data_IF_891241028634
#
_entry.id   IF_891241028634
#
_cell.length_a   1.000
_cell.length_b   1.000
_cell.length_c   1.000
_cell.angle_alpha   90.00
_cell.angle_beta   90.00
_cell.angle_gamma   90.00
#
_symmetry.space_group_name_H-M   'P 1'
#
loop_
_entity.id
_entity.type
_entity.pdbx_description
1 polymer ?
#
# COMPACT_ATOMS: atom_id res chain seq x y z
N UNK A 1 3.13 16.34 18.55
CA UNK A 1 1.81 16.33 18.83
C UNK A 1 1.00 17.03 17.09
N UNK A 2 0.41 16.27 16.52
CA UNK A 2 -0.44 16.41 15.69
C UNK A 2 -1.62 16.97 15.83
N UNK A 3 -2.03 18.31 15.23
CA UNK A 3 -3.58 18.52 15.20
C UNK A 3 -4.18 19.04 13.58
N UNK A 4 -5.13 18.45 13.63
CA UNK A 4 -6.28 18.40 12.32
C UNK A 4 -7.43 19.53 12.43
N UNK A 5 -7.61 20.36 11.92
CA UNK A 5 -8.47 21.69 11.31
C UNK A 5 -9.61 21.65 10.64
N UNK A 6 -10.63 21.38 10.39
CA UNK A 6 -11.28 21.65 9.32
C UNK A 6 -11.24 23.26 9.00
N UNK A 7 -11.20 23.59 7.53
CA UNK A 7 -11.20 25.26 7.04
C UNK A 7 -12.62 25.67 7.33
N UNK A 8 -12.83 26.93 7.71
CA UNK A 8 -13.42 27.67 8.14
C UNK A 8 -15.08 28.18 7.13
N UNK A 9 -14.39 27.64 5.45
CA UNK A 9 -15.02 28.06 4.76
C UNK A 9 -16.57 27.00 3.69
N UNK A 10 -16.60 26.30 4.97
CA UNK A 10 -17.87 25.05 4.74
C UNK A 10 -19.01 25.40 5.22
N UNK A 11 -19.89 25.34 4.46
CA UNK A 11 -21.38 25.78 4.02
C UNK A 11 -21.92 25.18 5.76
N UNK A 12 -22.86 25.68 6.33
CA UNK A 12 -23.55 25.87 7.74
C UNK A 12 -23.84 24.52 7.83
N UNK A 13 -23.57 23.09 6.70
CA UNK A 13 -23.86 22.24 7.27
C UNK A 13 -22.72 21.89 7.91
N UNK A 14 -21.14 22.24 8.50
CA UNK A 14 -19.95 21.81 8.60
C UNK A 14 -19.58 22.33 9.41
N UNK A 15 -19.79 22.52 11.08
CA UNK A 15 -19.72 23.53 12.00
C UNK A 15 -18.91 23.98 12.30
N UNK A 16 -19.01 25.32 12.75
CA UNK A 16 -18.27 25.62 14.03
C UNK A 16 -18.65 25.70 15.03
N UNK A 17 -18.29 25.02 16.70
CA UNK A 17 -18.45 25.11 17.75
C UNK A 17 -18.84 26.36 18.05
N UNK A 18 -20.00 26.15 18.53
CA UNK A 18 -20.99 27.73 18.65
C UNK A 18 -21.42 28.04 17.67
N UNK A 19 -21.51 27.87 16.23
CA UNK A 19 -22.23 28.40 15.97
C UNK A 19 -24.00 27.38 15.48
N UNK A 20 -24.80 28.46 15.62
CA UNK A 20 -26.16 27.55 15.57
C UNK A 20 -26.54 27.24 14.03
N UNK A 21 -26.63 26.31 13.93
CA UNK A 21 -27.32 25.74 12.48
C UNK A 21 -28.97 25.41 11.87
N UNK A 22 -29.29 25.34 13.12
CA UNK A 22 -30.71 25.19 12.95
C UNK A 22 -31.05 23.65 12.84
N UNK A 23 -30.15 23.09 12.91
CA UNK A 23 -29.87 21.41 13.27
C UNK A 23 -29.42 21.07 14.50
N UNK A 24 -30.84 21.05 14.93
CA UNK A 24 -30.69 20.37 16.51
C UNK A 24 -29.45 19.02 17.25
N UNK A 25 -29.16 18.75 16.25
CA UNK A 25 -28.50 17.13 16.09
C UNK A 25 -27.06 18.36 15.96
N UNK A 26 -26.43 18.97 15.65
CA UNK A 26 -25.56 19.16 15.15
C UNK A 26 -24.93 20.39 16.21
N UNK A 27 -25.85 21.28 16.46
CA UNK A 27 -26.10 22.25 17.24
C UNK A 27 -25.80 21.85 19.24
N UNK A 28 -26.43 20.90 19.24
CA UNK A 28 -26.69 20.48 20.57
C UNK A 28 -25.44 19.51 21.16
N UNK A 29 -24.72 18.72 19.71
CA UNK A 29 -23.17 17.72 20.31
C UNK A 29 -22.29 18.70 20.35
N UNK A 30 -22.19 20.21 20.58
CA UNK A 30 -20.96 21.09 21.02
C UNK A 30 -19.86 20.43 19.64
N UNK A 31 -19.51 20.28 18.53
CA UNK A 31 -18.53 19.79 17.44
C UNK A 31 -17.53 20.07 17.72
N UNK A 32 -16.53 19.21 17.66
CA UNK A 32 -15.12 19.69 18.02
C UNK A 32 -14.45 20.24 16.53
N UNK A 33 -14.24 21.18 16.08
CA UNK A 33 -13.26 21.52 15.22
C UNK A 33 -11.58 21.26 14.81
N UNK A 34 -11.39 20.38 16.08
CA UNK A 34 -9.99 19.88 15.58
C UNK A 34 -10.10 18.60 16.61
N UNK A 35 -8.88 17.49 16.58
CA UNK A 35 -8.38 16.12 16.83
C UNK A 35 -6.75 16.79 17.14
N UNK A 36 -6.91 16.56 18.75
CA UNK A 36 -5.39 16.37 18.76
C UNK A 36 -5.19 15.20 19.29
N UNK A 37 -4.19 14.19 18.50
CA UNK A 37 -3.14 13.07 19.34
C UNK A 37 -1.93 13.20 19.64
N UNK A 38 -1.43 13.08 20.56
CA UNK A 38 0.27 12.66 21.68
C UNK A 38 0.32 11.24 21.71
N UNK A 39 1.54 11.08 21.60
CA UNK A 39 1.87 9.71 21.97
C UNK A 39 3.25 9.58 21.94
N UNK A 40 3.69 8.49 22.42
CA UNK A 40 5.65 8.13 22.52
C UNK A 40 5.50 6.75 21.89
N UNK A 41 6.31 6.79 20.79
CA UNK A 41 6.70 5.65 20.28
C UNK A 41 8.06 5.46 20.41
N UNK A 42 8.33 4.15 20.07
CA UNK A 42 9.57 3.46 20.26
C UNK A 42 10.16 2.93 18.99
N UNK A 43 11.77 2.52 19.07
CA UNK A 43 12.17 1.82 17.95
C UNK A 43 13.47 1.56 18.90
N UNK A 44 13.77 0.03 18.75
CA UNK A 44 15.03 -0.56 18.74
C UNK A 44 15.65 -1.47 18.01
N UNK A 45 16.70 -1.41 17.44
CA UNK A 45 17.66 -2.32 16.15
C UNK A 45 18.95 -2.84 16.86
N UNK A 46 18.98 -4.28 16.69
CA UNK A 46 20.24 -4.46 16.81
C UNK A 46 20.86 -5.00 15.69
N UNK A 47 22.19 -4.86 14.67
CA UNK A 47 22.34 -5.50 13.81
C UNK A 47 23.84 -6.36 13.87
N UNK A 48 23.96 -7.50 13.45
CA UNK A 48 25.26 -8.16 13.40
C UNK A 48 25.44 -8.36 12.23
N UNK A 49 26.79 -7.83 11.91
CA UNK A 49 27.60 -8.08 11.00
C UNK A 49 28.78 -9.17 11.00
N UNK A 50 28.37 -10.27 10.50
CA UNK A 50 28.96 -11.67 10.65
C UNK A 50 30.10 -11.48 9.40
N UNK A 51 29.99 -11.25 8.29
CA UNK A 51 31.67 -10.71 7.61
C UNK A 51 30.84 -8.90 6.99
N UNK A 52 31.64 -8.56 5.99
CA UNK A 52 31.77 -7.86 4.83
C UNK A 52 30.48 -8.11 4.17
N UNK A 53 30.55 -8.82 3.76
CA UNK A 53 29.32 -9.34 2.66
C UNK A 53 27.85 -9.81 3.75
N UNK A 54 27.67 -10.11 4.81
CA UNK A 54 27.09 -10.82 5.35
C UNK A 54 26.45 -9.63 6.75
N UNK A 55 25.12 -9.25 6.41
CA UNK A 55 24.93 -8.64 7.82
C UNK A 55 23.32 -8.94 7.70
N UNK A 56 23.00 -9.67 9.41
CA UNK A 56 21.30 -9.84 9.66
C UNK A 56 21.48 -8.29 10.68
N UNK A 57 19.75 -8.33 11.06
CA UNK A 57 18.80 -7.39 11.93
C UNK A 57 17.76 -7.62 12.59
N UNK A 58 17.58 -7.49 13.81
CA UNK A 58 15.94 -7.75 14.31
C UNK A 58 16.12 -6.18 14.85
N UNK A 59 14.69 -5.93 14.77
CA UNK A 59 14.05 -4.48 14.53
C UNK A 59 12.70 -4.72 15.57
N UNK A 60 12.21 -3.97 16.36
CA UNK A 60 11.38 -3.15 17.12
C UNK A 60 10.46 -2.32 16.88
N UNK A 61 9.83 -1.97 16.53
CA UNK A 61 9.32 -0.75 16.22
C UNK A 61 7.91 -0.18 16.93
N UNK A 62 7.73 1.07 16.87
CA UNK A 62 5.88 1.60 17.07
C UNK A 62 5.82 3.01 16.40
N UNK A 63 4.90 3.11 16.05
CA UNK A 63 4.00 4.00 15.34
C UNK A 63 2.72 3.84 15.55
N UNK A 64 1.76 5.15 15.33
CA UNK A 64 0.50 5.60 14.96
C UNK A 64 -0.03 6.56 14.24
N UNK A 65 -1.22 6.38 13.52
CA UNK A 65 -1.61 7.25 13.08
C UNK A 65 -2.61 8.52 14.05
N UNK A 66 -2.69 9.57 14.36
CA UNK A 66 -3.79 10.30 14.65
C UNK A 66 -4.77 10.32 13.96
N UNK A 67 -5.74 10.24 15.60
CA UNK A 67 -7.34 10.43 15.34
C UNK A 67 -7.61 11.46 14.66
N UNK A 68 -8.65 11.12 13.15
CA UNK A 68 -9.63 12.10 12.49
C UNK A 68 -11.00 12.28 12.98
N UNK A 69 -10.72 13.82 12.54
CA UNK A 69 -11.98 14.67 12.29
C UNK A 69 -13.01 14.00 11.17
N UNK A 70 -14.75 13.68 11.88
CA UNK A 70 -15.51 13.38 10.80
C UNK A 70 -16.94 14.26 10.57
N UNK A 71 -17.13 14.13 9.38
CA UNK A 71 -18.15 15.53 8.72
C UNK A 71 -19.62 15.05 9.00
N UNK A 72 -19.99 13.62 8.96
CA UNK A 72 -21.40 13.46 9.23
C UNK A 72 -21.62 12.64 10.63
N UNK A 73 -20.42 13.77 11.69
CA UNK A 73 -20.23 13.16 12.95
C UNK A 73 -21.74 13.12 13.51
N UNK A 74 -22.36 12.39 14.61
CA UNK A 74 -23.40 11.97 15.40
C UNK A 74 -24.32 11.49 14.53
N UNK A 75 -24.26 11.23 13.24
CA UNK A 75 -25.34 10.46 12.27
C UNK A 75 -25.23 8.93 13.23
N UNK A 76 -26.57 8.35 13.39
CA UNK A 76 -26.64 7.39 14.17
C UNK A 76 -27.43 6.01 13.02
N UNK A 77 -27.34 4.95 13.22
CA UNK A 77 -28.04 3.96 13.27
C UNK A 77 -29.52 4.50 13.42
N UNK A 78 -30.68 3.37 12.40
CA UNK A 78 -31.80 4.14 12.76
C UNK A 78 -32.24 3.29 14.38
N UNK A 79 -31.86 2.82 15.06
CA UNK A 79 -32.03 1.56 16.26
C UNK A 79 -31.22 2.70 17.00
N UNK A 80 -30.43 2.95 17.06
CA UNK A 80 -29.65 4.31 17.83
C UNK A 80 -27.94 3.27 17.88
N UNK A 81 -27.99 1.90 17.97
CA UNK A 81 -26.78 0.91 18.00
C UNK A 81 -25.67 1.74 18.05
N UNK A 82 -25.51 2.17 16.86
CA UNK A 82 -24.12 3.28 16.61
C UNK A 82 -24.31 5.04 16.22
N UNK A 83 -23.48 5.66 16.49
CA UNK A 83 -23.00 6.69 16.05
C UNK A 83 -21.93 7.11 15.97
N UNK A 84 -21.78 7.69 14.49
CA UNK A 84 -20.43 8.18 13.99
C UNK A 84 -19.58 9.44 14.73
N UNK A 85 -18.49 8.75 15.71
CA UNK A 85 -17.97 9.62 16.62
C UNK A 85 -17.37 11.27 15.81
N UNK A 86 -17.30 12.13 16.66
CA UNK A 86 -16.90 13.38 16.42
C UNK A 86 -15.49 13.15 15.81
N UNK A 87 -15.13 12.36 16.56
CA UNK A 87 -12.89 12.23 16.36
C UNK A 87 -12.91 10.69 16.69
N UNK A 88 -11.79 10.03 15.70
CA UNK A 88 -11.80 8.67 15.62
C UNK A 88 -10.41 8.55 17.01
N UNK A 89 -10.74 7.27 17.39
CA UNK A 89 -9.14 7.61 18.11
C UNK A 89 -7.76 7.26 17.32
N UNK A 90 -6.72 7.54 18.00
CA UNK A 90 -5.70 7.15 17.03
C UNK A 90 -5.82 5.56 16.55
N UNK A 91 -4.75 4.84 16.24
CA UNK A 91 -4.14 3.59 15.68
C UNK A 91 -2.83 3.48 16.25
N UNK A 92 -2.52 2.40 16.39
CA UNK A 92 -1.32 1.70 16.73
C UNK A 92 -0.67 0.80 16.03
N UNK A 93 0.43 1.09 15.92
CA UNK A 93 1.33 -0.40 14.72
C UNK A 93 2.40 -0.45 15.69
N UNK A 94 2.55 -2.15 16.42
CA UNK A 94 4.04 -2.55 16.63
C UNK A 94 4.47 -3.30 15.45
N UNK A 95 5.85 -3.35 14.76
CA UNK A 95 6.28 -4.27 14.23
C UNK A 95 7.68 -5.29 15.03
N UNK A 96 7.69 -5.89 14.59
CA UNK A 96 8.78 -7.00 14.80
C UNK A 96 9.50 -7.55 13.36
N UNK A 97 10.66 -7.38 13.21
CA UNK A 97 11.38 -7.99 11.91
C UNK A 97 12.69 -8.56 12.21
N UNK A 98 13.32 -9.55 11.08
CA UNK A 98 14.40 -9.95 10.88
C UNK A 98 14.67 -9.68 10.09
N UNK A 99 16.07 -9.18 9.26
CA UNK A 99 16.19 -8.99 7.93
C UNK A 99 17.54 -9.25 8.09
N UNK A 100 18.00 -9.32 6.82
CA UNK A 100 19.09 -10.05 6.18
C UNK A 100 19.79 -9.04 4.98
N UNK A 101 21.23 -8.91 4.70
CA UNK A 101 21.63 -8.36 4.00
C UNK A 101 22.69 -8.89 3.41
N UNK A 102 22.92 -9.24 1.97
CA UNK A 102 24.01 -10.28 1.97
C UNK A 102 24.48 -9.84 0.16
N UNK A 103 25.66 -10.23 0.07
CA UNK A 103 26.64 -10.25 -1.07
C UNK A 103 27.15 -11.84 -0.87
N UNK A 104 27.00 -12.24 -1.85
CA UNK A 104 27.02 -13.63 -2.22
C UNK A 104 28.12 -14.34 -3.23
N UNK A 105 28.91 -15.63 -3.63
CA UNK A 105 29.17 -15.66 -4.87
C UNK A 105 30.28 -14.50 -5.16
N UNK A 106 31.48 -14.37 -4.48
CA UNK A 106 32.03 -13.37 -4.60
C UNK A 106 31.62 -12.17 -5.46
N UNK A 107 30.33 -11.48 -5.30
CA UNK A 107 29.75 -10.65 -5.30
C UNK A 107 28.53 -10.62 -6.39
N UNK A 108 28.50 -11.97 -7.07
CA UNK A 108 27.75 -11.58 -8.08
C UNK A 108 26.14 -12.20 -7.50
N UNK A 109 25.97 -12.14 -6.42
CA UNK A 109 24.48 -12.75 -6.22
C UNK A 109 24.40 -11.26 -4.95
N UNK A 110 23.50 -10.35 -4.74
CA UNK A 110 23.01 -9.83 -3.60
C UNK A 110 21.80 -9.94 -3.19
N UNK A 111 21.31 -10.45 -2.37
CA UNK A 111 19.64 -11.12 -1.58
C UNK A 111 20.03 -10.77 -0.14
N UNK A 112 19.09 -9.50 -0.59
CA UNK A 112 18.31 -9.16 0.85
C UNK A 112 16.76 -9.46 0.93
N UNK A 113 16.54 -9.48 2.54
CA UNK A 113 14.70 -9.91 2.70
C UNK A 113 14.94 -9.76 4.11
N UNK A 114 13.51 -9.26 3.83
CA UNK A 114 13.11 -9.40 6.02
C UNK A 114 11.85 -10.77 6.16
N UNK A 115 11.59 -11.28 7.23
CA UNK A 115 10.45 -11.45 7.69
C UNK A 115 9.68 -10.94 9.20
N UNK A 116 8.57 -10.16 9.05
CA UNK A 116 8.13 -9.43 9.65
C UNK A 116 6.24 -10.06 10.25
N UNK A 117 6.11 -9.38 11.32
CA UNK A 117 5.20 -9.43 12.41
C UNK A 117 4.69 -8.08 12.56
N UNK A 118 3.53 -7.56 12.49
CA UNK A 118 2.88 -6.60 12.19
C UNK A 118 1.62 -6.35 12.93
N UNK A 119 1.43 -5.72 14.19
CA UNK A 119 0.23 -6.02 15.12
C UNK A 119 -0.45 -4.75 14.44
N UNK A 120 -1.91 -4.40 14.65
CA UNK A 120 -2.17 -3.24 14.42
C UNK A 120 -3.60 -3.11 15.67
N UNK A 121 -3.48 -2.02 15.88
CA UNK A 121 -4.67 -1.54 17.45
C UNK A 121 -5.34 -0.51 16.88
N UNK A 122 -6.59 -0.87 17.14
CA UNK A 122 -7.88 -0.01 16.18
C UNK A 122 -7.62 0.87 15.14
N UNK A 123 -7.29 -0.09 13.91
CA UNK A 123 -7.31 0.32 12.71
C UNK A 123 -8.15 1.08 11.90
N UNK A 124 -7.86 2.36 11.48
CA UNK A 124 -9.01 3.12 11.08
C UNK A 124 -9.38 3.29 9.45
N UNK A 125 -10.16 3.18 9.11
CA UNK A 125 -10.44 3.02 7.80
C UNK A 125 -11.88 3.90 7.41
N UNK A 126 -12.08 4.05 6.20
CA UNK A 126 -13.01 5.26 6.00
C UNK A 126 -14.49 4.15 5.10
N UNK A 127 -15.21 4.22 6.20
CA UNK A 127 -16.25 3.52 5.64
C UNK A 127 -17.90 4.26 4.75
N UNK A 128 -18.03 3.23 4.18
CA UNK A 128 -19.09 4.27 3.41
C UNK A 128 -20.88 3.34 3.76
N UNK A 129 -21.29 3.57 4.86
CA UNK A 129 -22.89 2.81 5.28
C UNK A 129 -23.94 3.82 4.93
N UNK A 130 -25.11 3.64 3.99
CA UNK A 130 -25.76 4.73 3.70
C UNK A 130 -26.78 4.55 5.00
N UNK A 131 -26.55 3.25 5.90
CA UNK A 131 -27.38 3.05 6.67
C UNK A 131 -27.59 3.52 8.01
N UNK A 132 -26.43 4.61 7.99
CA UNK A 132 -25.91 5.31 9.25
C UNK A 132 -25.53 6.49 9.24
N UNK A 133 -24.98 7.26 7.95
CA UNK A 133 -24.49 8.32 7.28
C UNK A 133 -24.66 8.06 5.75
N UNK A 134 -25.18 9.10 5.14
CA UNK A 134 -25.00 9.13 3.21
C UNK A 134 -23.75 9.65 3.12
N UNK A 135 -22.58 9.95 3.88
CA UNK A 135 -21.65 10.53 3.47
C UNK A 135 -20.16 9.54 4.02
N UNK A 136 -19.27 9.59 3.58
CA UNK A 136 -17.92 8.61 4.12
C UNK A 136 -17.74 9.41 5.54
N UNK A 137 -17.12 8.27 6.50
CA UNK A 137 -16.80 8.91 7.70
C UNK A 137 -15.98 7.45 7.78
N UNK A 138 -14.78 8.00 9.08
CA UNK A 138 -13.75 7.50 9.22
C UNK A 138 -13.83 6.56 10.45
N UNK A 139 -13.67 5.50 11.03
CA UNK A 139 -14.06 4.85 12.00
C UNK A 139 -12.54 3.90 12.21
N UNK A 140 -12.63 3.64 13.67
CA UNK A 140 -11.62 2.43 14.01
C UNK A 140 -12.29 1.46 14.35
N UNK A 141 -11.89 0.34 12.74
CA UNK A 141 -12.60 -0.67 13.08
C UNK A 141 -12.43 -1.99 13.26
N UNK A 142 -11.16 -2.09 13.04
CA UNK A 142 -10.30 -3.92 13.14
C UNK A 142 -9.39 -3.51 13.99
N UNK A 143 -9.38 -4.39 14.47
CA UNK A 143 -7.97 -4.68 15.08
C UNK A 143 -7.44 -6.30 13.99
N UNK A 144 -6.01 -5.81 13.75
CA UNK A 144 -5.92 -7.05 12.88
C UNK A 144 -3.97 -7.17 12.89
N UNK A 145 -3.62 -8.42 11.96
CA UNK A 145 -2.44 -9.27 12.09
C UNK A 145 -1.84 -8.77 10.76
N UNK A 146 -0.60 -8.79 10.62
CA UNK A 146 -0.12 -9.00 9.27
C UNK A 146 1.48 -9.75 9.80
N UNK A 147 1.56 -10.95 8.72
CA UNK A 147 2.53 -11.41 8.59
C UNK A 147 3.05 -11.89 7.32
N UNK A 148 4.87 -11.17 7.19
CA UNK A 148 5.29 -11.06 5.68
C UNK A 148 6.49 -11.92 6.00
N UNK A 149 7.16 -12.16 4.58
CA UNK A 149 8.26 -12.52 4.26
C UNK A 149 8.37 -11.09 2.90
N UNK A 150 9.36 -10.63 2.78
CA UNK A 150 9.64 -9.69 1.59
C UNK A 150 11.49 -10.45 1.04
N UNK A 151 11.74 -10.04 0.09
CA UNK A 151 13.08 -10.14 -0.67
C UNK A 151 13.28 -9.24 -2.02
N UNK A 152 14.48 -8.64 -2.09
CA UNK A 152 15.03 -8.59 -3.40
C UNK A 152 16.30 -9.11 -3.67
N UNK A 153 16.77 -9.39 -5.16
CA UNK A 153 17.88 -10.01 -5.47
C UNK A 153 18.13 -9.44 -6.41
N UNK A 154 19.79 -9.56 -6.61
CA UNK A 154 20.68 -8.82 -7.79
C UNK A 154 21.52 -10.30 -8.10
N UNK A 155 21.40 -10.76 -9.88
CA UNK A 155 22.40 -11.59 -9.81
C UNK A 155 22.94 -11.80 -11.16
N UNK A 156 24.03 -12.03 -11.27
CA UNK A 156 25.38 -11.85 -12.38
C UNK A 156 25.75 -13.19 -12.38
N UNK A 157 24.84 -13.90 -13.39
CA UNK A 157 25.51 -15.18 -13.67
C UNK A 157 26.69 -15.69 -14.88
N UNK A 158 27.55 -17.15 -14.35
CA UNK A 158 28.24 -16.95 -15.16
C UNK A 158 28.40 -16.66 -16.83
N UNK A 159 27.31 -16.04 -16.88
CA UNK A 159 26.99 -15.56 -18.52
C UNK A 159 27.20 -14.30 -18.94
N UNK A 160 28.52 -13.76 -19.54
CA UNK A 160 28.75 -12.28 -19.68
C UNK A 160 27.69 -11.47 -20.04
N UNK A 161 27.05 -10.36 -19.69
CA UNK A 161 26.31 -8.94 -20.12
C UNK A 161 25.32 -9.74 -19.48
N UNK A 162 25.03 -10.65 -18.62
CA UNK A 162 23.32 -10.93 -18.34
C UNK A 162 23.46 -10.63 -16.94
N UNK A 163 22.23 -9.83 -16.43
CA UNK A 163 22.03 -9.58 -15.29
C UNK A 163 20.28 -10.56 -14.74
N UNK A 164 20.24 -10.60 -13.74
CA UNK A 164 19.02 -11.01 -13.75
C UNK A 164 18.23 -10.40 -12.08
N UNK A 165 17.53 -9.92 -12.18
CA UNK A 165 16.90 -8.87 -11.03
C UNK A 165 15.46 -9.35 -10.36
N UNK A 166 14.98 -9.30 -9.25
CA UNK A 166 13.50 -9.42 -8.98
C UNK A 166 13.25 -8.77 -7.10
N UNK A 167 12.26 -9.05 -7.17
CA UNK A 167 11.40 -8.67 -5.51
C UNK A 167 10.43 -9.31 -5.79
N UNK A 168 10.37 -9.66 -4.53
CA UNK A 168 8.70 -10.32 -3.53
C UNK A 168 8.10 -9.97 -2.82
N UNK A 169 7.32 -10.40 -2.58
CA UNK A 169 6.90 -10.12 -0.95
C UNK A 169 5.48 -11.25 -1.06
N UNK A 170 5.23 -11.71 -0.01
CA UNK A 170 4.26 -12.65 0.91
C UNK A 170 3.68 -12.39 1.89
N UNK A 171 2.36 -12.19 2.12
CA UNK A 171 1.49 -11.32 2.89
C UNK A 171 0.55 -12.50 3.37
N UNK A 172 0.41 -12.66 4.66
CA UNK A 172 -0.77 -13.02 5.03
C UNK A 172 -1.27 -11.81 6.57
N UNK A 173 -2.77 -11.86 6.12
CA UNK A 173 -2.82 -11.10 6.78
C UNK A 173 -4.57 -10.42 7.13
N UNK A 174 -4.90 -10.82 8.32
CA UNK A 174 -5.78 -11.40 9.51
C UNK A 174 -6.73 -10.01 10.36
N UNK A 175 -8.09 -9.76 10.00
CA UNK A 175 -8.48 -8.81 10.79
C UNK A 175 -8.98 -10.04 12.17
N UNK A 176 -8.83 -9.56 13.46
CA UNK A 176 -8.62 -10.57 14.35
C UNK A 176 -10.09 -10.40 15.17
N UNK A 177 -10.23 -8.95 14.74
CA UNK A 177 -11.54 -8.26 16.11
C UNK A 177 -12.39 -7.18 15.30
N UNK A 178 -13.55 -7.34 15.16
CA UNK A 178 -13.86 -6.02 14.77
C UNK A 178 -14.34 -5.09 15.51
N UNK A 179 -14.36 -4.31 15.35
CA UNK A 179 -14.45 -2.74 16.67
C UNK A 179 -15.67 -1.56 16.19
N UNK A 180 -16.40 -2.51 15.21
CA UNK A 180 -17.32 -1.03 14.49
C UNK A 180 -18.57 -2.13 14.74
N UNK A 181 -20.21 -1.51 14.34
CA UNK A 181 -21.01 -2.01 13.64
C UNK A 181 -21.32 -2.02 12.46
N UNK A 182 -20.41 -1.55 11.85
CA UNK A 182 -20.64 -2.35 10.06
C UNK A 182 -19.91 -3.53 9.46
N UNK A 183 -20.45 -4.20 8.65
CA UNK A 183 -20.07 -5.53 8.72
C UNK A 183 -18.35 -5.80 8.07
N UNK A 184 -17.83 -5.72 9.48
CA UNK A 184 -16.39 -6.21 9.25
C UNK A 184 -16.16 -7.55 10.01
N UNK A 185 -15.99 -8.90 9.55
CA UNK A 185 -15.33 -9.79 9.36
C UNK A 185 -14.26 -10.46 10.30
N UNK A 186 -14.29 -10.64 11.27
CA UNK A 186 -12.99 -11.20 11.96
C UNK A 186 -12.35 -12.84 11.20
N UNK A 187 -11.23 -12.56 10.81
CA UNK A 187 -10.70 -14.32 10.24
C UNK A 187 -10.50 -13.68 8.83
N UNK A 188 -11.08 -12.43 8.21
CA UNK A 188 -11.05 -12.06 6.85
C UNK A 188 -9.63 -11.21 6.51
N UNK A 189 -8.95 -11.25 5.45
CA UNK A 189 -7.89 -10.65 5.18
C UNK A 189 -8.00 -9.13 4.71
N UNK A 190 -6.97 -8.23 4.99
CA UNK A 190 -7.10 -6.78 5.02
C UNK A 190 -7.41 -6.27 3.46
N UNK A 191 -8.04 -5.32 3.02
CA UNK A 191 -8.00 -4.42 2.02
C UNK A 191 -6.47 -4.23 0.94
N UNK A 192 -6.61 -4.60 -0.15
CA UNK A 192 -5.44 -4.42 -0.83
C UNK A 192 -4.16 -4.75 -0.80
N UNK A 193 -4.33 -6.41 0.05
CA UNK A 193 -3.10 -6.52 0.69
C UNK A 193 -3.21 -8.07 -0.24
N UNK A 194 -2.73 -8.00 -1.34
CA UNK A 194 -2.35 -9.07 -2.07
C UNK A 194 -1.49 -10.91 -1.22
N UNK A 195 -1.83 -11.62 -0.89
CA UNK A 195 -1.06 -13.00 -0.38
C UNK A 195 0.39 -13.17 -1.13
N UNK A 196 0.49 -12.83 -2.58
CA UNK A 196 1.94 -12.53 -3.21
C UNK A 196 1.85 -11.59 -4.49
N UNK A 197 2.76 -10.82 -4.22
CA UNK A 197 3.47 -9.75 -5.39
C UNK A 197 4.63 -10.43 -5.67
N UNK A 198 5.28 -10.60 -7.12
CA UNK A 198 6.89 -10.70 -7.25
C UNK A 198 6.73 -10.12 -8.42
N UNK A 199 8.42 -9.47 -9.02
CA UNK A 199 8.66 -9.51 -10.30
C UNK A 199 9.85 -10.11 -10.42
N UNK A 200 10.23 -10.33 -11.36
CA UNK A 200 11.65 -10.80 -12.45
C UNK A 200 12.28 -10.08 -13.52
N UNK A 201 13.08 -9.90 -13.70
CA UNK A 201 13.61 -9.33 -15.04
C UNK A 201 14.65 -10.13 -15.18
N UNK A 202 15.12 -10.43 -16.40
CA UNK A 202 16.36 -10.46 -16.96
C UNK A 202 17.24 -9.58 -18.00
N UNK A 203 18.27 -8.86 -17.96
CA UNK A 203 18.77 -7.84 -19.19
C UNK A 203 20.00 -8.39 -19.69
N UNK A 204 19.85 -8.65 -20.71
CA UNK A 204 21.07 -9.21 -21.82
C UNK A 204 22.15 -8.40 -22.52
N UNK A 205 23.34 -7.43 -22.03
CA UNK A 205 23.66 -6.68 -22.95
C UNK A 205 24.97 -7.44 -23.59
N UNK A 206 25.67 -6.72 -24.76
CA UNK A 206 26.70 -6.96 -25.22
C UNK A 206 26.78 -6.09 -26.24
N UNK A 207 28.72 -5.82 -26.47
CA UNK A 207 29.30 -5.22 -27.27
C UNK A 207 28.81 -4.81 -28.82
N UNK A 208 28.72 -4.10 -29.67
CA UNK A 208 28.68 -4.22 -30.88
C UNK A 208 29.91 -3.61 -31.70
N UNK A 209 30.31 -4.00 -32.65
CA UNK A 209 31.37 -3.68 -33.45
C UNK A 209 31.78 -2.27 -33.85
N UNK A 210 30.36 -1.62 -33.71
CA UNK A 210 30.27 -0.08 -34.15
C UNK A 210 30.82 0.53 -32.21
N UNK A 211 31.12 -0.14 -31.81
CA UNK A 211 31.27 0.28 -30.20
C UNK A 211 30.38 1.17 -28.96
N UNK A 212 28.91 0.52 -29.12
CA UNK A 212 27.85 0.28 -28.96
C UNK A 212 27.47 -0.69 -28.49
N UNK A 213 26.39 -0.33 -27.05
CA UNK A 213 25.69 -1.62 -26.26
C UNK A 213 24.77 -1.73 -26.99
N UNK A 214 24.43 -3.09 -27.32
CA UNK A 214 22.99 -3.73 -27.22
C UNK A 214 22.59 -3.92 -25.99
N UNK A 215 21.17 -3.98 -25.79
CA UNK A 215 20.46 -4.51 -24.58
C UNK A 215 18.80 -5.09 -25.20
N UNK A 216 18.67 -6.04 -24.32
CA UNK A 216 17.54 -6.67 -24.44
C UNK A 216 16.91 -6.95 -22.81
N UNK A 217 15.74 -7.26 -23.07
CA UNK A 217 14.92 -7.53 -20.95
C UNK A 217 13.54 -7.50 -21.03
N UNK A 218 13.73 -8.61 -20.75
CA UNK A 218 12.24 -9.17 -19.93
C UNK A 218 12.29 -9.19 -18.81
N UNK A 219 10.72 -8.46 -18.53
CA UNK A 219 10.42 -8.42 -17.30
C UNK A 219 9.34 -9.44 -16.70
N UNK A 220 8.53 -9.82 -15.44
CA UNK A 220 7.44 -10.22 -15.50
C UNK A 220 6.90 -9.88 -14.32
N UNK A 221 5.81 -9.98 -13.82
CA UNK A 221 5.21 -9.18 -12.81
C UNK A 221 3.82 -10.03 -12.61
N UNK A 222 4.20 -10.41 -11.24
CA UNK A 222 2.31 -11.07 -10.55
C UNK A 222 1.97 -10.62 -9.59
N UNK A 223 0.58 -10.74 -9.71
CA UNK A 223 -0.09 -10.16 -7.96
C UNK A 223 -0.71 -11.43 -8.03
N UNK A 224 -0.82 -11.78 -6.20
CA UNK A 224 -2.70 -12.71 -6.25
C UNK A 224 -3.44 -12.10 -6.01
N UNK A 225 -4.79 -12.38 -6.08
CA UNK A 225 -5.82 -11.45 -5.80
C UNK A 225 -5.95 -10.93 -4.32
N UNK A 226 -6.42 -9.58 -4.73
CA UNK A 226 -7.32 -9.10 -3.82
C UNK A 226 -8.52 -8.96 -3.36
N UNK A 227 -8.34 -7.70 -2.50
CA UNK A 227 -10.20 -7.26 -2.02
C UNK A 227 -10.17 -5.83 -1.90
N UNK A 228 -11.25 -4.86 -2.36
CA UNK A 228 -11.08 -3.51 -2.49
C UNK A 228 -11.52 -3.10 -0.82
N UNK A 229 -12.23 -3.80 -0.07
CA UNK A 229 -12.73 -2.84 1.11
C UNK A 229 -12.58 -4.39 2.75
N UNK A 230 -12.24 -4.21 3.67
CA UNK A 230 -12.71 -4.63 5.07
C UNK A 230 -14.37 -4.54 5.11
N UNK A 231 -15.28 -3.89 4.80
CA UNK A 231 -16.60 -3.78 4.63
C UNK A 231 -17.25 -5.02 3.67
N UNK A 232 -17.55 -6.16 4.14
CA UNK A 232 -18.07 -7.18 3.63
C UNK A 232 -18.78 -6.94 2.39
N UNK A 233 -20.17 -5.97 2.53
CA UNK A 233 -21.04 -5.07 1.24
C UNK A 233 -20.61 -4.03 0.19
N UNK A 234 -19.11 -3.83 0.38
CA UNK A 234 -18.32 -2.86 -0.19
C UNK A 234 -17.59 -3.50 -0.76
N UNK A 235 -17.13 -4.95 -0.38
CA UNK A 235 -15.69 -5.84 -0.58
C UNK A 235 -16.28 -6.59 -1.95
N UNK A 236 -15.20 -5.92 -3.11
CA UNK A 236 -15.20 -6.69 -4.48
C UNK A 236 -13.53 -7.42 -4.76
N UNK A 237 -14.03 -8.11 -5.28
CA UNK A 237 -12.17 -9.20 -5.40
C UNK A 237 -11.73 -8.58 -6.71
N UNK A 238 -10.80 -8.39 -6.43
CA UNK A 238 -9.50 -8.55 -7.84
C UNK A 238 -8.91 -9.68 -7.86
N UNK A 239 -8.98 -10.14 -8.86
CA UNK A 239 -8.50 -11.93 -9.35
C UNK A 239 -6.84 -11.63 -9.73
N UNK A 240 -5.95 -12.63 -9.19
CA UNK A 240 -4.96 -12.60 -9.62
C UNK A 240 -4.90 -12.23 -10.97
N UNK A 241 -3.60 -11.94 -11.05
CA UNK A 241 -2.87 -11.45 -12.59
C UNK A 241 -1.06 -11.56 -12.78
N UNK A 242 -1.04 -11.80 -14.49
CA UNK A 242 0.59 -11.73 -14.42
C UNK A 242 0.53 -10.91 -15.51
N UNK A 243 1.59 -9.99 -16.29
CA UNK A 243 1.85 -9.82 -17.34
C UNK A 243 3.15 -9.21 -17.38
N UNK A 244 3.86 -9.10 -18.72
CA UNK A 244 5.39 -9.37 -18.98
C UNK A 244 5.16 -7.68 -20.14
N UNK A 245 6.69 -7.27 -19.54
CA UNK A 245 6.89 -6.24 -20.65
C UNK A 245 8.77 -6.90 -21.29
N UNK A 246 8.55 -6.20 -22.82
CA UNK A 246 10.03 -6.37 -23.10
C UNK A 246 10.55 -4.69 -23.76
N UNK A 247 12.08 -4.74 -23.69
CA UNK A 247 12.21 -3.71 -24.43
C UNK A 247 13.89 -4.07 -24.54
N UNK A 248 13.97 -3.42 -25.82
CA UNK A 248 15.75 -3.66 -26.48
C UNK A 248 15.42 -2.54 -27.31
N UNK A 249 17.58 -2.37 -27.18
CA UNK A 249 18.27 -0.72 -27.25
C UNK A 249 19.15 -0.76 -27.86
N UNK A 250 19.71 0.18 -28.03
CA UNK A 250 21.09 0.52 -28.02
C UNK A 250 21.82 1.71 -27.58
N UNK A 251 22.80 1.76 -27.04
CA UNK A 251 23.40 2.49 -26.03
C UNK A 251 24.83 3.23 -25.82
N UNK A 252 25.15 4.53 -25.95
CA UNK A 252 26.28 4.65 -25.72
C UNK A 252 26.87 5.72 -24.63
N UNK A 253 28.21 6.06 -24.14
CA UNK A 253 28.09 7.53 -23.44
C UNK A 253 27.31 8.01 -23.40
N UNK A 254 26.92 8.78 -24.35
CA UNK A 254 25.90 10.11 -25.01
C UNK A 254 24.96 9.94 -24.83
N UNK A 255 24.37 8.44 -25.28
CA UNK A 255 22.70 8.37 -25.67
C UNK A 255 22.37 6.64 -25.76
N UNK A 256 21.05 6.73 -25.85
CA UNK A 256 20.51 5.65 -25.40
C UNK A 256 18.81 5.77 -26.48
N UNK A 257 18.86 4.70 -27.10
CA UNK A 257 17.70 4.41 -28.05
C UNK A 257 16.92 3.04 -27.94
N UNK A 258 16.01 3.16 -27.25
CA UNK A 258 14.95 1.95 -27.23
C UNK A 258 13.49 1.48 -27.14
N UNK A 259 13.04 0.44 -28.32
CA UNK A 259 12.02 0.42 -28.25
C UNK A 259 11.83 -0.65 -26.90
N UNK A 260 10.17 0.03 -26.70
CA UNK A 260 9.67 -1.06 -25.18
C UNK A 260 8.00 -1.66 -25.59
N UNK A 261 7.58 -2.50 -25.01
CA UNK A 261 6.17 -3.08 -25.26
C UNK A 261 5.64 -3.22 -23.65
N UNK A 262 5.31 -2.43 -23.00
CA UNK A 262 5.12 -2.62 -21.75
C UNK A 262 3.33 -3.45 -22.00
N UNK A 263 3.20 -4.48 -20.80
CA UNK A 263 1.91 -5.36 -21.02
C UNK A 263 1.97 -5.95 -21.96
N UNK A 264 3.00 -6.38 -22.83
CA UNK A 264 2.72 -7.40 -24.09
C UNK A 264 1.73 -8.62 -24.14
N UNK A 265 1.10 -8.93 -23.17
CA UNK A 265 0.49 -9.80 -22.61
C UNK A 265 -1.13 -9.04 -22.97
N UNK A 266 -1.64 -8.33 -23.02
CA UNK A 266 -2.42 -6.91 -23.02
C UNK A 266 -3.57 -7.39 -22.15
N UNK A 267 -3.00 -7.37 -20.57
CA UNK A 267 -3.78 -7.95 -19.37
C UNK A 267 -4.38 -6.79 -19.02
N UNK A 268 -5.91 -7.14 -18.50
CA UNK A 268 -6.49 -5.99 -17.88
C UNK A 268 -7.44 -6.32 -16.89
N UNK A 269 -6.03 -6.50 -15.93
CA UNK A 269 -6.34 -6.55 -14.10
C UNK A 269 -6.85 -5.22 -13.94
N UNK A 270 -7.53 -5.86 -12.90
CA UNK A 270 -8.39 -5.16 -11.84
C UNK A 270 -7.43 -4.38 -10.94
N UNK A 271 -7.21 -3.24 -10.78
CA UNK A 271 -6.16 -3.22 -9.33
C UNK A 271 -7.03 -2.26 -8.52
N UNK A 272 -8.10 -1.68 -8.50
CA UNK A 272 -9.12 -1.44 -7.75
C UNK A 272 -10.03 -1.30 -8.00
N UNK A 273 -11.55 -1.70 -7.61
CA UNK A 273 -12.53 -1.81 -7.07
C UNK A 273 -13.00 -1.05 -6.12
N UNK A 274 -13.73 0.08 -6.42
CA UNK A 274 -14.37 0.70 -4.78
C UNK A 274 -15.64 1.42 -5.18
N UNK A 275 -16.34 0.81 -4.82
CA UNK A 275 -17.79 1.91 -4.89
C UNK A 275 -17.81 3.27 -3.88
N UNK A 276 -17.89 4.41 -5.05
CA UNK A 276 -18.65 5.37 -4.66
C UNK A 276 -19.79 6.00 -4.79
N UNK A 277 -20.74 6.27 -3.51
CA UNK A 277 -22.04 6.31 -3.27
C UNK A 277 -22.14 4.26 -3.85
N UNK A 278 -23.40 4.97 -4.84
CA UNK A 278 -24.29 3.89 -5.98
C UNK A 278 -23.38 3.30 -7.32
N UNK A 279 -22.22 4.02 -7.55
CA UNK A 279 -21.45 3.73 -8.93
C UNK A 279 -19.92 3.04 -8.32
N UNK A 280 -20.13 2.25 -8.77
CA UNK A 280 -18.49 1.09 -9.32
C UNK A 280 -17.42 1.97 -10.05
N UNK A 281 -16.09 2.27 -9.09
CA UNK A 281 -15.11 2.65 -9.95
C UNK A 281 -13.70 1.35 -10.25
N UNK A 282 -13.41 1.09 -11.09
CA UNK A 282 -12.71 -0.01 -11.37
C UNK A 282 -11.67 0.65 -12.39
N UNK A 283 -10.16 0.69 -12.04
CA UNK A 283 -9.03 1.15 -12.30
C UNK A 283 -8.28 -0.14 -12.58
N UNK A 284 -7.86 -0.56 -13.66
CA UNK A 284 -6.82 -1.59 -14.49
C UNK A 284 -5.86 -1.09 -15.08
N UNK A 285 -4.86 -1.81 -14.77
CA UNK A 285 -3.28 -1.81 -15.38
C UNK A 285 -3.58 -1.02 -16.70
N UNK A 286 -2.26 -0.42 -17.36
CA UNK A 286 -2.12 0.38 -18.39
C UNK A 286 -2.43 -1.14 -19.59
N UNK A 287 -2.93 -0.85 -20.25
CA UNK A 287 -3.06 -1.77 -21.42
C UNK A 287 -1.75 -2.14 -22.43
N UNK A 288 -1.41 -2.82 -23.19
CA UNK A 288 -0.27 -2.80 -24.15
C UNK A 288 0.18 -1.76 -24.96
N UNK A 289 1.16 -1.16 -24.59
CA UNK A 289 2.05 0.06 -24.85
C UNK A 289 3.04 -0.38 -25.63
N UNK A 290 3.18 0.18 -26.67
CA UNK A 290 4.42 0.24 -27.80
C UNK A 290 5.07 0.92 -27.61
N UNK A 291 6.38 1.96 -27.11
CA UNK A 291 7.00 3.47 -27.06
C UNK A 291 8.09 2.70 -27.61
N UNK A 292 9.17 4.38 -27.57
CA UNK A 292 10.53 4.54 -27.93
C UNK A 292 10.52 5.47 -27.07
N UNK A 293 11.58 5.34 -27.02
CA UNK A 293 12.48 6.42 -25.71
C UNK A 293 14.19 6.77 -26.59
N UNK A 294 14.09 7.77 -26.48
CA UNK A 294 15.27 8.10 -26.51
C UNK A 294 15.55 9.03 -25.58
N UNK A 295 17.40 9.13 -25.23
CA UNK A 295 17.98 10.14 -24.36
C UNK A 295 19.08 10.46 -24.80
N UNK A 296 19.56 11.75 -24.27
CA UNK A 296 20.44 12.51 -24.78
C UNK A 296 21.10 12.87 -23.45
N UNK A 297 22.50 12.31 -23.05
CA UNK A 297 23.10 12.96 -22.04
C UNK A 297 24.07 14.32 -22.42
N UNK A 298 24.04 15.29 -21.89
CA UNK A 298 24.67 16.96 -22.61
C UNK A 298 26.04 16.58 -21.30
#
# INVERSE_FOLDING_TARGET
RDQQRFGTNSSAAFNKPGVVTGNPFIDELNYPDKAESDGVIGKATLSWNKSDDVMYYVTWSEGFRPGLLNRPAGQSTPDGSYTVRPVTDSDEVTNYEFGWKTVLQDGRLRFNGSVFMVDVSGLQTTIFDPSIANLFFSDNAADADITGLEGDFIYYPNIEGLMISGAFSLLDTEIKKSLTTSDVVAGRDLAFAPGMQANVAARYEWGMSSGNLGHIQGQLIASDKSYSDIIEPNKAKQDSYSYANVRAGISNDGWVAEIYIDNITDERAEISNNYVFDRQRVAVIRPMTIGLRYKVNF
#
